data_IF_344288292849
#
_entry.id   IF_344288292849
#
_cell.length_a   1.000
_cell.length_b   1.000
_cell.length_c   1.000
_cell.angle_alpha   90.00
_cell.angle_beta   90.00
_cell.angle_gamma   90.00
#
_symmetry.space_group_name_H-M   'P 1'
#
loop_
_entity.id
_entity.type
_entity.pdbx_description
1 polymer ?
#
# COMPACT_ATOMS: atom_id res chain seq x y z
N UNK A 1 12.63 10.26 -18.17
CA UNK A 1 12.78 9.15 -17.41
C UNK A 1 11.71 9.28 -17.01
N UNK A 2 10.39 8.72 -16.87
CA UNK A 2 9.61 8.16 -16.31
C UNK A 2 9.08 8.18 -15.00
N UNK A 3 8.59 8.72 -13.95
CA UNK A 3 8.38 9.06 -12.71
C UNK A 3 7.67 7.92 -12.37
N UNK A 4 7.91 7.14 -11.30
CA UNK A 4 7.76 5.81 -11.41
C UNK A 4 6.12 6.93 -9.76
N UNK A 5 4.82 6.90 -10.24
CA UNK A 5 4.14 7.43 -9.12
C UNK A 5 4.19 6.34 -8.00
N UNK A 6 3.60 4.88 -8.01
CA UNK A 6 4.33 4.34 -6.75
C UNK A 6 5.40 4.27 -6.05
N UNK A 7 6.46 4.56 -6.23
CA UNK A 7 7.64 4.71 -5.77
C UNK A 7 7.82 5.82 -4.98
N UNK A 8 7.03 7.21 -5.47
CA UNK A 8 6.62 8.58 -4.87
C UNK A 8 5.61 8.46 -3.73
N UNK A 9 4.69 7.69 -3.65
CA UNK A 9 3.74 7.19 -2.98
C UNK A 9 4.53 6.60 -1.38
N UNK A 10 5.24 5.76 -2.03
CA UNK A 10 5.91 5.13 -1.04
C UNK A 10 6.97 5.99 -0.12
N UNK A 11 7.34 7.18 -0.73
CA UNK A 11 8.29 8.22 -0.36
C UNK A 11 7.66 8.90 0.31
N UNK A 12 6.55 9.30 0.16
CA UNK A 12 5.40 9.90 1.05
C UNK A 12 4.60 9.51 2.01
N UNK A 13 4.69 8.44 2.28
CA UNK A 13 3.92 7.58 3.22
C UNK A 13 5.51 7.27 4.35
N UNK A 14 6.98 7.31 3.87
CA UNK A 14 7.70 7.20 4.66
C UNK A 14 8.18 8.49 5.39
N UNK A 15 7.83 9.73 4.58
CA UNK A 15 7.94 10.96 5.05
C UNK A 15 6.69 10.95 6.43
N UNK A 16 5.79 10.90 6.16
CA UNK A 16 4.47 10.88 7.10
C UNK A 16 5.09 9.90 8.20
N UNK A 17 5.48 8.67 7.93
CA UNK A 17 6.23 8.23 9.37
C UNK A 17 6.95 8.53 10.39
N UNK A 18 7.67 9.49 9.57
CA UNK A 18 8.89 9.96 10.41
C UNK A 18 8.99 11.16 10.98
N UNK A 19 7.79 12.53 10.37
CA UNK A 19 7.19 13.48 11.00
C UNK A 19 6.43 13.31 12.36
N UNK A 20 6.21 11.95 12.27
CA UNK A 20 4.76 11.86 13.45
C UNK A 20 3.43 12.29 12.72
N UNK A 21 2.29 12.07 13.33
CA UNK A 21 0.78 11.70 12.84
C UNK A 21 0.01 12.96 11.86
N UNK A 22 -0.29 12.52 11.37
CA UNK A 22 -1.14 12.96 10.10
C UNK A 22 -1.44 14.24 10.11
N UNK A 23 -1.30 15.52 9.64
CA UNK A 23 -1.43 16.47 9.74
C UNK A 23 -2.31 16.48 8.12
N UNK A 24 -3.11 16.87 7.62
CA UNK A 24 -3.54 17.08 5.86
C UNK A 24 -2.19 18.04 5.75
N UNK A 25 -1.61 18.96 6.35
CA UNK A 25 -0.61 19.87 5.84
C UNK A 25 0.12 18.97 5.86
N UNK A 26 1.18 17.58 6.27
CA UNK A 26 1.73 17.10 5.66
C UNK A 26 1.60 16.34 4.52
N UNK A 27 0.60 15.98 4.37
CA UNK A 27 0.15 15.34 2.83
C UNK A 27 0.38 16.20 1.81
N UNK A 28 -0.20 17.28 1.94
CA UNK A 28 -0.27 18.92 0.71
C UNK A 28 0.91 19.17 0.90
N UNK A 29 1.89 19.03 1.87
CA UNK A 29 3.46 19.48 1.69
C UNK A 29 4.22 18.27 0.80
N UNK A 30 4.00 17.45 0.75
CA UNK A 30 4.63 15.98 -0.04
C UNK A 30 4.01 16.47 -1.03
N UNK A 31 2.52 16.28 -1.54
CA UNK A 31 2.29 16.59 -3.03
C UNK A 31 2.46 17.60 -3.37
N UNK A 32 3.24 19.15 -2.91
CA UNK A 32 3.61 19.93 -3.82
C UNK A 32 4.83 19.97 -4.42
N UNK A 33 5.71 19.08 -4.06
CA UNK A 33 6.96 18.62 -4.51
C UNK A 33 6.55 18.19 -5.91
N UNK A 34 5.48 17.55 -6.26
CA UNK A 34 5.25 16.91 -7.52
C UNK A 34 4.06 17.61 -8.57
N UNK A 35 3.90 19.04 -8.01
CA UNK A 35 2.86 19.90 -9.02
C UNK A 35 3.56 19.89 -10.61
N UNK A 36 4.78 19.25 -11.51
CA UNK A 36 4.86 19.67 -12.71
C UNK A 36 4.21 18.19 -13.15
N UNK A 37 3.31 17.36 -12.62
CA UNK A 37 3.36 16.16 -12.48
C UNK A 37 1.18 16.53 -13.25
N UNK A 38 1.01 15.25 -14.61
CA UNK A 38 -0.32 15.90 -14.71
C UNK A 38 -1.21 15.86 -13.92
N UNK A 39 -2.67 16.17 -14.25
CA UNK A 39 -4.01 15.77 -13.10
C UNK A 39 -4.26 14.76 -12.60
N UNK A 40 -3.78 13.61 -13.97
CA UNK A 40 -4.09 11.91 -13.67
C UNK A 40 -2.90 11.24 -12.53
N UNK A 41 -1.82 11.84 -13.04
CA UNK A 41 -0.85 11.18 -12.02
C UNK A 41 -1.20 11.34 -10.56
N UNK A 42 -1.45 12.70 -10.41
CA UNK A 42 -1.41 13.53 -9.21
C UNK A 42 -2.26 12.80 -8.38
N UNK A 43 -3.56 13.06 -8.96
CA UNK A 43 -4.86 12.27 -8.73
C UNK A 43 -4.71 11.06 -8.61
N UNK A 44 -3.84 10.03 -9.14
CA UNK A 44 -3.59 8.43 -8.28
C UNK A 44 -2.69 8.57 -6.86
N UNK A 45 -1.64 9.36 -7.47
CA UNK A 45 -0.86 9.45 -6.50
C UNK A 45 -1.64 9.70 -4.54
N UNK A 46 -2.31 11.12 -4.89
CA UNK A 46 -3.38 11.11 -3.58
C UNK A 46 -4.27 10.22 -3.65
N UNK A 47 -4.99 9.49 -4.53
CA UNK A 47 -5.73 8.71 -4.00
C UNK A 47 -5.05 7.19 -3.46
N UNK A 48 -4.05 7.16 -3.88
CA UNK A 48 -3.42 5.60 -3.12
C UNK A 48 -2.31 5.94 -1.95
N UNK A 49 -1.70 7.23 -2.09
CA UNK A 49 -1.23 7.45 -0.47
C UNK A 49 -1.87 7.88 0.53
N UNK A 50 -3.69 8.34 0.28
CA UNK A 50 -4.72 8.89 1.57
C UNK A 50 -5.23 7.51 1.92
N UNK A 51 -5.77 6.75 0.83
CA UNK A 51 -6.15 5.40 1.12
C UNK A 51 -5.74 4.21 1.68
N UNK A 52 -4.12 4.49 1.58
CA UNK A 52 -3.06 3.68 2.32
C UNK A 52 -3.39 4.15 3.57
N UNK A 53 -3.03 5.46 3.47
CA UNK A 53 -3.03 5.79 5.41
C UNK A 53 -4.30 5.43 5.80
N UNK A 54 -5.96 5.91 5.55
CA UNK A 54 -7.38 5.35 5.97
C UNK A 54 -7.32 4.06 6.12
N UNK A 55 -6.92 3.44 5.40
CA UNK A 55 -7.74 1.73 5.46
C UNK A 55 -6.15 0.86 6.16
N UNK A 56 -5.15 1.26 6.95
CA UNK A 56 -4.21 0.49 7.14
C UNK A 56 -4.78 -0.30 7.70
N UNK A 57 -5.52 -0.10 9.02
CA UNK A 57 -5.64 -1.12 9.89
C UNK A 57 -6.05 -2.42 9.02
N UNK A 58 -7.48 -2.17 8.53
CA UNK A 58 -8.47 -3.47 7.36
C UNK A 58 -7.13 -3.81 6.26
N UNK A 59 -6.15 -3.10 6.13
CA UNK A 59 -4.74 -3.68 5.08
C UNK A 59 -3.92 -5.00 5.84
N UNK A 60 -3.83 -4.30 6.86
CA UNK A 60 -2.80 -4.69 7.79
C UNK A 60 -3.49 -6.47 8.15
N UNK A 61 -5.07 -6.57 8.73
CA UNK A 61 -6.09 -7.26 9.05
C UNK A 61 -5.65 -8.53 7.72
N UNK A 62 -6.17 -7.91 6.22
CA UNK A 62 -6.07 -8.69 4.85
C UNK A 62 -5.06 -9.57 4.83
N UNK A 63 -3.43 -8.86 5.08
CA UNK A 63 -2.67 -9.26 4.35
C UNK A 63 -2.06 -10.28 5.92
N UNK A 64 -2.55 -10.48 6.74
CA UNK A 64 -2.39 -11.29 7.35
C UNK A 64 -3.33 -12.71 7.82
N UNK A 65 -4.39 -12.73 7.25
CA UNK A 65 -5.21 -13.86 6.04
C UNK A 65 -4.25 -14.42 5.66
N UNK A 66 -3.70 -13.98 4.54
CA UNK A 66 -2.56 -14.39 3.35
C UNK A 66 -1.32 -14.67 3.55
N UNK A 67 -0.93 -14.35 4.64
CA UNK A 67 0.75 -14.47 4.72
C UNK A 67 0.51 -15.08 6.16
N UNK A 68 1.70 -15.85 6.27
CA UNK A 68 2.31 -16.36 7.54
C UNK A 68 3.63 -15.37 8.31
N UNK A 69 3.52 -14.54 7.41
CA UNK A 69 4.06 -13.62 8.59
C UNK A 69 3.26 -12.29 8.55
N UNK A 70 3.37 -12.02 10.00
CA UNK A 70 2.50 -10.73 10.72
C UNK A 70 2.82 -9.60 9.85
N UNK A 71 2.44 -8.78 9.68
CA UNK A 71 2.00 -7.31 8.84
C UNK A 71 3.12 -6.67 9.80
N UNK A 72 2.64 -6.44 11.16
CA UNK A 72 3.88 -5.55 11.97
C UNK A 72 5.42 -6.25 12.04
N UNK A 73 5.48 -7.74 11.94
CA UNK A 73 6.73 -8.25 11.71
C UNK A 73 7.38 -7.78 10.24
N UNK A 74 7.04 -7.83 9.58
CA UNK A 74 7.56 -6.94 8.17
C UNK A 74 8.52 -5.78 8.43
N UNK A 75 9.59 -5.76 7.64
CA UNK A 75 10.29 -4.42 7.39
C UNK A 75 9.36 -3.10 6.92
N UNK A 76 9.36 -2.35 7.64
CA UNK A 76 8.62 -1.26 6.76
C UNK A 76 8.28 -0.69 5.87
N UNK A 77 9.24 -0.71 4.77
CA UNK A 77 9.16 -0.36 3.87
C UNK A 77 8.32 -1.53 3.42
N UNK A 78 8.99 -2.81 3.35
CA UNK A 78 8.05 -3.95 2.51
C UNK A 78 6.09 -3.94 3.13
N UNK A 79 6.20 -3.20 4.52
CA UNK A 79 4.39 -3.39 5.12
C UNK A 79 3.71 -2.11 3.83
N UNK A 80 4.88 -1.08 4.03
CA UNK A 80 4.06 -0.03 3.34
C UNK A 80 3.90 -0.92 1.49
N UNK A 81 4.73 -0.92 0.98
CA UNK A 81 4.52 -2.05 -0.48
C UNK A 81 3.40 -2.82 0.17
N UNK A 82 3.00 -3.31 0.53
CA UNK A 82 2.00 -4.62 0.65
C UNK A 82 1.25 -3.65 1.33
N UNK A 83 0.70 -2.91 1.55
CA UNK A 83 -0.28 -2.13 1.95
C UNK A 83 -0.87 -1.24 0.94
N UNK A 84 -0.14 -0.51 0.27
CA UNK A 84 -0.11 -0.12 -0.90
C UNK A 84 -0.62 -0.83 -2.37
N UNK A 85 -0.07 -1.81 -1.98
CA UNK A 85 -0.33 -2.80 -3.39
C UNK A 85 -2.28 -3.94 -2.98
N UNK A 86 -2.40 -3.80 -1.87
CA UNK A 86 -4.00 -4.53 -1.54
C UNK A 86 -4.98 -3.37 -1.68
N UNK A 87 -4.08 -1.78 -1.07
CA UNK A 87 -5.31 -0.84 -1.75
C UNK A 87 -5.66 -0.41 -2.92
N UNK A 88 -4.56 -1.17 -3.93
CA UNK A 88 -4.79 -1.25 -5.46
C UNK A 88 -5.94 -2.55 -5.93
N UNK A 89 -5.41 -3.74 -4.77
CA UNK A 89 -6.09 -5.21 -5.44
C UNK A 89 -7.42 -5.03 -5.00
N UNK A 90 -8.37 -4.22 -3.87
CA UNK A 90 -9.62 -4.11 -3.42
C UNK A 90 -10.03 -2.74 -4.21
N UNK A 91 -9.76 -1.19 -4.17
CA UNK A 91 -10.39 -0.04 -4.26
C UNK A 91 -9.56 0.35 -5.73
N UNK A 92 -8.89 0.20 -6.46
CA UNK A 92 -8.93 0.44 -7.82
C UNK A 92 -9.10 -0.42 -8.80
N UNK A 93 -10.47 -0.30 -9.11
CA UNK A 93 -10.77 -1.59 -10.60
C UNK A 93 -10.08 -1.31 -11.72
N UNK A 94 -9.95 0.25 -11.48
CA UNK A 94 -9.01 0.30 -13.36
C UNK A 94 -7.37 -0.19 -12.76
N UNK A 95 -6.62 -0.60 -11.79
CA UNK A 95 -5.55 -1.38 -11.95
C UNK A 95 -5.72 -2.62 -12.31
N UNK A 96 -5.17 -3.34 -13.36
CA UNK A 96 -5.15 -4.30 -12.86
C UNK A 96 -4.07 -5.09 -12.08
N UNK A 97 -4.87 -6.71 -11.53
CA UNK A 97 -4.23 -7.13 -10.57
C UNK A 97 -2.65 -7.12 -10.64
N UNK A 98 -2.30 -7.82 -12.03
CA UNK A 98 -1.17 -8.26 -12.38
C UNK A 98 0.15 -7.32 -11.86
N UNK A 99 -0.34 -5.86 -12.59
CA UNK A 99 0.22 -4.65 -12.42
C UNK A 99 0.26 -4.23 -11.09
N UNK A 100 -0.77 -4.22 -10.04
CA UNK A 100 -0.05 -3.99 -8.85
C UNK A 100 0.37 -4.46 -8.50
N UNK A 101 0.51 -6.20 -8.66
CA UNK A 101 1.40 -7.28 -7.88
C UNK A 101 3.09 -6.84 -8.34
N UNK A 102 3.17 -6.64 -9.85
CA UNK A 102 4.61 -6.85 -10.63
C UNK A 102 5.18 -5.34 -10.00
N UNK A 103 4.40 -4.33 -9.76
CA UNK A 103 5.28 -2.75 -9.65
C UNK A 103 5.35 -3.12 -7.87
N UNK A 104 4.48 -3.51 -7.49
CA UNK A 104 5.19 -4.01 -5.90
C UNK A 104 6.13 -4.56 -5.65
N UNK A 105 6.52 -5.79 -6.66
CA UNK A 105 7.66 -6.39 -6.41
C UNK A 105 9.09 -5.53 -7.11
N UNK A 106 8.57 -4.82 -8.50
CA UNK A 106 9.70 -4.44 -8.80
C UNK A 106 10.26 -2.89 -7.73
N UNK A 107 9.35 -2.71 -6.88
CA UNK A 107 9.29 -1.23 -5.91
C UNK A 107 10.39 -2.11 -4.97
N UNK A 108 9.71 -3.41 -4.08
CA UNK A 108 10.34 -4.06 -3.23
C UNK A 108 11.97 -4.00 -3.47
N UNK A 109 12.21 -4.70 -4.91
CA UNK A 109 13.39 -5.10 -5.24
C UNK A 109 14.55 -3.46 -5.66
N UNK A 110 13.96 -2.38 -5.88
CA UNK A 110 14.49 -0.77 -6.18
C UNK A 110 14.97 -0.55 -4.62
N UNK A 111 14.12 -0.96 -3.60
CA UNK A 111 14.59 -0.06 -2.31
C UNK A 111 15.77 -1.19 -1.48
N UNK A 112 15.75 -1.94 -2.12
CA UNK A 112 17.09 -2.82 -2.11
C UNK A 112 16.59 -4.03 -1.05
N UNK A 113 15.16 -4.70 -1.13
CA UNK A 113 14.77 -5.81 -0.88
C UNK A 113 14.87 -6.96 -1.98
N UNK A 114 15.80 -7.05 -2.53
CA UNK A 114 15.45 -8.11 -4.00
C UNK A 114 15.28 -9.80 -3.14
N UNK A 115 15.71 -10.22 -2.08
CA UNK A 115 15.50 -11.04 -1.36
C UNK A 115 13.75 -11.38 -1.20
N UNK A 116 13.30 -10.05 -1.00
CA UNK A 116 11.97 -10.74 -0.79
C UNK A 116 10.90 -10.47 -2.08
N UNK A 117 11.58 -10.52 -2.81
CA UNK A 117 10.68 -10.27 -4.11
C UNK A 117 9.41 -11.55 -4.16
N UNK A 118 9.93 -12.79 -3.84
CA UNK A 118 8.84 -14.41 -3.94
C UNK A 118 7.71 -13.97 -2.97
N UNK A 119 8.28 -13.12 -1.48
CA UNK A 119 7.41 -13.26 -0.85
C UNK A 119 6.41 -12.51 -0.96
N UNK A 120 6.89 -10.88 -1.66
CA UNK A 120 6.21 -10.07 -1.80
C UNK A 120 4.78 -10.72 -3.14
N UNK A 121 5.70 -10.98 -4.14
CA UNK A 121 4.59 -11.83 -5.06
C UNK A 121 3.75 -12.94 -4.65
N UNK A 122 4.19 -13.36 -3.86
CA UNK A 122 3.76 -14.74 -3.34
C UNK A 122 1.66 -14.33 -2.36
N UNK A 123 2.07 -13.24 -1.75
CA UNK A 123 1.32 -13.01 -0.96
C UNK A 123 0.15 -12.22 -1.92
N UNK A 124 0.79 -11.21 -2.64
CA UNK A 124 -0.20 -10.75 -3.19
C UNK A 124 -0.79 -11.38 -4.47
N UNK A 125 -0.18 -12.09 -4.81
CA UNK A 125 -0.96 -13.22 -5.99
C UNK A 125 -1.76 -14.18 -5.02
N UNK A 126 -2.08 -14.56 -3.73
CA UNK A 126 -3.03 -15.16 -3.02
C UNK A 126 -4.02 -14.18 -2.79
N UNK A 127 -3.78 -13.00 -2.38
CA UNK A 127 -4.61 -11.86 -1.96
C UNK A 127 -5.26 -11.25 -3.57
N UNK A 128 -5.11 -11.60 -4.24
CA UNK A 128 -5.67 -10.91 -5.80
C UNK A 128 -6.75 -12.46 -6.42
N UNK A 129 -5.48 -13.56 -5.81
CA UNK A 129 -7.26 -14.43 -6.27
C UNK A 129 -8.40 -14.87 -5.28
N UNK A 130 -8.40 -14.53 -4.29
CA UNK A 130 -8.90 -14.89 -2.94
C UNK A 130 -9.69 -13.49 -2.75
N UNK A 131 -9.64 -12.67 -2.87
CA UNK A 131 -10.39 -11.33 -2.93
C UNK A 131 -11.97 -11.24 -2.30
N UNK A 132 -12.92 -12.16 -2.95
CA UNK A 132 -13.95 -12.46 -3.24
C UNK A 132 -14.22 -13.65 -1.19
N UNK A 133 -13.05 -14.39 -0.92
CA UNK A 133 -13.36 -14.73 -0.11
C UNK A 133 -12.33 -14.28 1.28
N UNK A 134 -12.38 -12.50 1.20
CA UNK A 134 -11.77 -11.94 2.54
C UNK A 134 -12.79 -12.05 3.60
N UNK A 135 -12.53 -12.22 4.21
CA UNK A 135 -13.70 -12.95 5.74
C UNK A 135 -13.13 -11.02 6.72
N UNK A 136 -14.70 -9.99 6.87
CA UNK A 136 -13.88 -9.27 8.01
C UNK A 136 -14.96 -9.72 8.72
N UNK A 137 -14.50 -8.82 10.48
CA UNK A 137 -14.85 -9.26 11.61
C UNK A 137 -16.63 -8.95 11.41
N UNK A 138 -17.46 -9.37 12.02
CA UNK A 138 -18.87 -8.96 12.01
C UNK A 138 -18.91 -8.00 12.82
N UNK A 139 -19.58 -6.77 12.31
CA UNK A 139 -19.79 -5.15 13.05
C UNK A 139 -20.38 -5.40 14.46
N UNK A 140 -20.66 -6.53 14.70
CA UNK A 140 -21.46 -6.95 16.31
C UNK A 140 -20.47 -7.65 17.21
N UNK A 141 -19.17 -7.32 16.97
CA UNK A 141 -18.11 -8.18 18.10
C UNK A 141 -17.76 -6.04 18.88
N UNK A 142 -18.84 -5.78 20.21
CA UNK A 142 -18.19 -5.24 20.94
C UNK A 142 -16.62 -5.20 21.10
N UNK A 143 -16.28 -4.29 21.35
CA UNK A 143 -14.60 -4.32 21.69
C UNK A 143 -14.36 -4.99 23.32
N UNK A 144 -13.66 -6.18 22.79
CA UNK A 144 -13.50 -6.67 24.09
C UNK A 144 -12.29 -5.81 25.07
N UNK A 145 -12.83 -5.23 26.45
CA UNK A 145 -12.11 -4.57 27.45
C UNK A 145 -10.66 -5.07 27.39
#
# INVERSE_FOLDING_TARGET
MEVNLRAVVLDILTEIEKEGEFSHITINNALSKYQYLDRAQRAFINRLALGTIECRIEFDYIINQFSKTPVNKMKPVIRRIMRMAVYQLIYMENIPDSAACNEAVKLAAKRGFTGLKGFVNGVLRNISRNKENIVYPDMVQEPQK
#
